data_IF_815524310103
#
_entry.id   IF_815524310103
#
_cell.length_a   1.000
_cell.length_b   1.000
_cell.length_c   1.000
_cell.angle_alpha   90.00
_cell.angle_beta   90.00
_cell.angle_gamma   90.00
#
_symmetry.space_group_name_H-M   'P 1'
#
loop_
_entity.id
_entity.type
_entity.pdbx_description
1 polymer ?
#
# COMPACT_ATOMS: atom_id res chain seq x y z
N UNK A 1 122.16 13.59 -54.53
CA UNK A 1 121.45 14.55 -54.94
C UNK A 1 120.17 15.03 -55.08
N UNK A 2 119.91 16.50 -55.21
CA UNK A 2 118.73 17.35 -54.54
C UNK A 2 117.40 16.90 -54.79
N UNK A 3 117.35 15.73 -55.82
CA UNK A 3 115.97 14.85 -56.62
C UNK A 3 115.84 13.73 -55.64
N UNK A 4 116.91 13.27 -54.61
CA UNK A 4 116.95 11.81 -54.12
C UNK A 4 116.36 12.40 -52.60
N UNK A 5 116.56 13.26 -52.17
CA UNK A 5 115.34 14.14 -50.54
C UNK A 5 114.37 14.24 -51.13
N UNK A 6 113.87 14.78 -52.15
CA UNK A 6 112.47 15.33 -52.68
C UNK A 6 111.57 13.68 -52.77
N UNK A 7 112.50 12.80 -53.46
CA UNK A 7 111.84 11.91 -53.64
C UNK A 7 111.36 10.95 -52.25
N UNK A 8 112.37 11.27 -51.10
CA UNK A 8 111.83 10.67 -49.89
C UNK A 8 111.32 11.47 -48.89
N UNK A 9 111.19 12.93 -48.99
CA UNK A 9 110.16 13.33 -48.51
C UNK A 9 109.39 13.40 -48.99
N UNK A 10 108.38 13.23 -50.52
CA UNK A 10 107.17 12.62 -50.98
C UNK A 10 106.95 11.19 -50.43
N UNK A 11 107.51 10.09 -50.41
CA UNK A 11 106.86 8.64 -50.48
C UNK A 11 106.75 8.81 -48.83
N UNK A 12 107.44 9.61 -47.89
CA UNK A 12 107.00 9.83 -46.26
C UNK A 12 105.33 10.44 -46.38
N UNK A 13 105.32 11.75 -46.85
CA UNK A 13 103.96 12.15 -47.32
C UNK A 13 102.71 11.29 -47.73
N UNK A 14 103.30 10.73 -48.66
CA UNK A 14 102.37 9.55 -49.25
C UNK A 14 102.02 8.47 -48.36
N UNK A 15 102.70 7.88 -47.37
CA UNK A 15 102.69 6.81 -46.37
C UNK A 15 101.71 7.72 -45.42
N UNK A 16 101.56 8.92 -45.07
CA UNK A 16 101.10 9.35 -43.96
C UNK A 16 99.09 9.51 -44.40
N UNK A 17 99.45 10.01 -46.26
CA UNK A 17 98.05 10.27 -46.53
C UNK A 17 97.55 8.81 -46.70
N UNK A 18 98.32 7.89 -46.61
CA UNK A 18 97.81 6.33 -46.92
C UNK A 18 96.98 5.88 -45.50
N UNK A 19 98.13 6.05 -44.63
CA UNK A 19 97.64 5.90 -42.99
C UNK A 19 96.20 6.37 -42.85
N UNK A 20 96.14 7.95 -43.04
CA UNK A 20 95.04 8.51 -42.53
C UNK A 20 93.37 7.73 -43.63
N UNK A 21 94.13 8.10 -45.01
CA UNK A 21 92.81 7.05 -45.21
C UNK A 21 92.59 5.41 -44.93
N UNK A 22 93.56 4.66 -44.56
CA UNK A 22 92.96 3.38 -43.56
C UNK A 22 91.98 3.76 -42.52
N UNK A 23 92.74 4.72 -41.62
CA UNK A 23 91.61 5.22 -40.53
C UNK A 23 90.26 5.94 -40.95
N UNK A 24 90.17 6.57 -42.05
CA UNK A 24 89.53 6.85 -42.04
C UNK A 24 88.00 5.87 -42.83
N UNK A 25 88.84 5.04 -43.32
CA UNK A 25 87.81 3.42 -43.76
C UNK A 25 86.97 3.05 -42.58
N UNK A 26 88.26 2.50 -41.79
CA UNK A 26 87.76 1.99 -40.77
C UNK A 26 86.73 2.96 -39.62
N UNK A 27 86.61 4.05 -39.70
CA UNK A 27 85.45 5.19 -38.85
C UNK A 27 84.49 5.11 -39.85
N UNK A 28 84.27 4.79 -41.09
CA UNK A 28 83.45 4.88 -42.23
C UNK A 28 82.58 3.44 -41.72
N UNK A 29 83.74 2.41 -42.01
CA UNK A 29 83.18 0.96 -41.49
C UNK A 29 82.13 0.48 -39.99
N UNK A 30 82.83 1.32 -39.01
CA UNK A 30 82.20 1.39 -38.07
C UNK A 30 81.08 2.20 -38.32
N UNK A 31 80.61 3.38 -38.75
CA UNK A 31 79.91 4.21 -38.82
C UNK A 31 78.76 3.10 -39.45
N UNK A 32 78.93 3.02 -40.44
CA UNK A 32 78.32 1.94 -41.85
C UNK A 32 77.33 1.20 -40.64
N UNK A 33 78.48 0.27 -39.78
CA UNK A 33 77.60 -0.85 -38.81
C UNK A 33 76.97 -0.38 -37.51
N UNK A 34 77.03 0.92 -37.45
CA UNK A 34 76.33 1.31 -36.11
C UNK A 34 75.10 1.99 -36.56
N UNK A 35 75.10 2.51 -37.64
CA UNK A 35 73.92 2.76 -38.74
C UNK A 35 72.79 1.27 -39.08
N UNK A 36 73.08 0.71 -39.90
CA UNK A 36 72.58 -0.94 -39.57
C UNK A 36 71.90 -1.61 -38.42
N UNK A 37 72.76 -1.45 -37.37
CA UNK A 37 72.39 -1.86 -35.88
C UNK A 37 70.77 -0.88 -35.35
N UNK A 38 71.37 0.42 -34.98
CA UNK A 38 70.26 1.35 -34.97
C UNK A 38 68.54 1.13 -35.71
N UNK A 39 69.02 1.21 -37.20
CA UNK A 39 67.85 0.94 -38.26
C UNK A 39 67.49 -0.40 -38.31
N UNK A 40 67.99 -1.79 -37.62
CA UNK A 40 67.26 -3.13 -37.34
C UNK A 40 66.60 -3.28 -36.20
N UNK A 41 67.20 -2.12 -34.78
CA UNK A 41 66.34 -2.11 -33.92
C UNK A 41 65.39 -1.74 -33.65
N UNK A 42 65.22 -0.37 -34.91
CA UNK A 42 63.97 0.59 -35.06
C UNK A 42 62.99 -0.04 -35.46
N UNK A 43 63.64 -0.81 -36.67
CA UNK A 43 62.29 -1.98 -37.28
C UNK A 43 61.64 -2.87 -36.12
N UNK A 44 62.58 -3.51 -35.01
CA UNK A 44 62.16 -4.58 -34.51
C UNK A 44 61.49 -3.40 -33.95
N UNK A 45 61.53 -2.56 -33.10
CA UNK A 45 60.50 -1.76 -32.10
C UNK A 45 59.22 -1.84 -32.59
N UNK A 46 59.48 -1.51 -33.84
CA UNK A 46 58.07 -0.76 -34.79
C UNK A 46 57.66 -1.67 -34.87
N UNK A 47 57.93 -3.16 -35.38
CA UNK A 47 56.90 -4.69 -35.19
C UNK A 47 56.85 -4.94 -34.07
N UNK A 48 57.18 -4.80 -32.92
CA UNK A 48 56.74 -5.28 -31.56
C UNK A 48 55.47 -4.16 -31.00
N UNK A 49 55.61 -2.59 -31.64
CA UNK A 49 54.31 -1.67 -31.01
C UNK A 49 53.47 -1.81 -32.22
N UNK A 50 53.72 -2.26 -33.24
CA UNK A 50 52.52 -2.79 -34.29
C UNK A 50 51.77 -4.05 -33.63
N UNK A 51 52.55 -4.65 -33.04
CA UNK A 51 51.73 -6.14 -32.87
C UNK A 51 51.08 -5.61 -31.11
N UNK A 52 51.49 -4.87 -30.34
CA UNK A 52 50.94 -4.59 -29.28
C UNK A 52 49.39 -3.72 -29.48
N UNK A 53 49.76 -2.81 -30.45
CA UNK A 53 48.07 -2.25 -30.97
C UNK A 53 47.51 -2.88 -31.26
N UNK A 54 48.10 -3.86 -32.30
CA UNK A 54 46.76 -4.84 -33.08
C UNK A 54 46.30 -5.49 -31.43
N UNK A 55 46.95 -5.91 -30.69
CA UNK A 55 46.20 -6.56 -29.84
C UNK A 55 45.44 -5.73 -28.84
N UNK A 56 45.52 -4.48 -28.00
CA UNK A 56 45.04 -3.77 -27.83
C UNK A 56 43.41 -3.36 -28.46
N UNK A 57 43.71 -3.25 -29.70
CA UNK A 57 42.79 -3.27 -30.42
C UNK A 57 41.59 -4.10 -30.49
N UNK A 58 42.20 -5.50 -31.00
CA UNK A 58 41.65 -6.51 -30.50
C UNK A 58 40.67 -6.87 -29.23
N UNK A 59 41.15 -6.41 -28.00
CA UNK A 59 40.66 -6.24 -26.67
C UNK A 59 39.57 -5.34 -26.10
N UNK A 60 40.03 -3.96 -27.01
CA UNK A 60 38.96 -2.85 -26.87
C UNK A 60 37.26 -3.93 -28.05
N UNK A 61 37.50 -3.76 -29.13
CA UNK A 61 36.91 -4.66 -29.41
C UNK A 61 35.81 -5.39 -29.00
N UNK A 62 36.67 -6.34 -28.45
CA UNK A 62 35.66 -7.61 -27.65
C UNK A 62 35.36 -6.88 -26.58
N UNK A 63 36.22 -6.24 -25.86
CA UNK A 63 35.20 -5.42 -24.73
C UNK A 63 34.23 -4.36 -24.86
N UNK A 64 34.18 -3.63 -26.69
CA UNK A 64 33.06 -2.53 -26.59
C UNK A 64 31.81 -4.02 -26.93
N UNK A 65 32.16 -4.94 -27.52
CA UNK A 65 31.10 -6.02 -28.21
C UNK A 65 30.34 -6.70 -27.28
N UNK A 66 31.17 -7.00 -25.52
CA UNK A 66 30.43 -7.13 -24.48
C UNK A 66 29.44 -5.96 -23.77
N UNK A 67 30.44 -4.90 -23.55
CA UNK A 67 29.33 -3.94 -23.30
C UNK A 67 28.15 -4.04 -24.25
N UNK A 68 28.35 -3.74 -25.59
CA UNK A 68 26.94 -3.50 -26.45
C UNK A 68 26.16 -4.94 -26.35
N UNK A 69 26.40 -5.62 -26.33
CA UNK A 69 25.74 -6.84 -25.77
C UNK A 69 24.68 -6.80 -24.68
N UNK A 70 25.88 -6.69 -23.61
CA UNK A 70 24.91 -6.24 -22.18
C UNK A 70 24.06 -4.96 -22.15
N UNK A 71 24.92 -3.93 -23.10
CA UNK A 71 23.72 -3.07 -23.20
C UNK A 71 21.97 -3.28 -23.71
N UNK A 72 22.42 -4.05 -24.98
CA UNK A 72 21.61 -4.35 -25.70
C UNK A 72 20.46 -5.30 -24.64
N UNK A 73 21.05 -6.11 -23.86
CA UNK A 73 20.06 -7.32 -22.96
C UNK A 73 19.70 -6.52 -22.30
N UNK A 74 20.07 -5.55 -21.79
CA UNK A 74 19.94 -4.54 -20.54
C UNK A 74 18.56 -3.75 -21.62
N UNK A 75 18.51 -3.10 -21.99
CA UNK A 75 17.55 -2.59 -23.26
C UNK A 75 16.22 -4.02 -23.44
N UNK A 76 16.51 -4.92 -23.74
CA UNK A 76 15.67 -6.00 -24.03
C UNK A 76 14.77 -6.70 -22.93
N UNK A 77 15.79 -6.51 -21.73
CA UNK A 77 14.79 -6.96 -20.14
C UNK A 77 13.65 -5.93 -20.35
N UNK A 78 12.65 -6.60 -20.27
CA UNK A 78 11.31 -5.77 -19.81
C UNK A 78 11.48 -4.96 -18.49
N UNK A 79 11.57 -3.40 -18.34
CA UNK A 79 11.74 -2.74 -17.40
C UNK A 79 10.21 -2.98 -16.78
N UNK A 80 10.93 -3.75 -15.51
CA UNK A 80 9.80 -4.06 -14.89
C UNK A 80 8.84 -2.74 -14.23
N UNK A 81 7.91 -2.45 -15.37
CA UNK A 81 6.69 -1.63 -15.50
C UNK A 81 5.95 -1.33 -13.90
N UNK A 82 7.10 -0.62 -13.01
CA UNK A 82 5.72 -0.60 -11.85
C UNK A 82 5.23 0.61 -12.47
N UNK A 83 3.60 -0.12 -12.85
CA UNK A 83 2.61 0.84 -13.28
C UNK A 83 2.35 0.92 -11.67
N UNK A 84 2.63 2.46 -11.37
CA UNK A 84 2.65 3.53 -10.15
C UNK A 84 1.14 4.02 -11.13
N UNK A 85 -0.16 3.44 -11.09
CA UNK A 85 -1.08 4.22 -11.34
C UNK A 85 -1.14 5.23 -10.56
N UNK A 86 -0.47 6.80 -10.75
CA UNK A 86 -0.39 8.38 -10.82
C UNK A 86 -1.64 8.41 -10.67
N UNK A 87 -2.58 8.33 -10.04
CA UNK A 87 -4.05 9.10 -9.67
C UNK A 87 -3.59 10.77 -10.45
N UNK A 88 -4.10 11.39 -10.92
CA UNK A 88 -4.24 12.41 -11.71
C UNK A 88 -5.37 13.00 -10.74
N UNK A 89 -5.22 14.45 -9.36
CA UNK A 89 -5.98 14.86 -9.26
C UNK A 89 -7.17 15.40 -9.67
N UNK A 90 -6.56 15.86 -10.82
CA UNK A 90 -7.59 16.48 -11.51
C UNK A 90 -8.31 15.89 -12.77
N UNK A 91 -8.26 14.26 -12.66
CA UNK A 91 -8.85 13.50 -13.76
C UNK A 91 -10.50 13.91 -13.57
N UNK A 92 -11.19 14.15 -14.76
CA UNK A 92 -12.97 13.99 -14.60
C UNK A 92 -13.35 13.05 -13.72
N UNK A 93 -13.08 11.40 -13.90
CA UNK A 93 -13.21 10.20 -13.31
C UNK A 93 -13.41 10.52 -11.73
N UNK A 94 -11.88 11.11 -11.29
CA UNK A 94 -11.90 11.36 -9.95
C UNK A 94 -11.82 11.85 -8.93
N UNK A 95 -12.95 13.52 -10.06
CA UNK A 95 -13.74 14.50 -9.14
C UNK A 95 -14.86 13.79 -9.19
N UNK A 96 -14.91 12.93 -9.95
CA UNK A 96 -17.00 12.34 -9.95
C UNK A 96 -16.81 11.29 -9.01
N UNK A 97 -15.54 10.91 -8.85
CA UNK A 97 -15.67 9.36 -7.47
C UNK A 97 -15.72 10.49 -6.26
N UNK A 98 -14.78 11.16 -6.27
CA UNK A 98 -14.73 12.40 -4.85
C UNK A 98 -16.58 12.67 -4.64
N UNK A 99 -16.87 13.22 -5.96
CA UNK A 99 -18.29 13.67 -5.59
C UNK A 99 -19.42 12.26 -5.26
N UNK A 100 -19.20 11.17 -5.95
CA UNK A 100 -20.17 10.54 -5.71
C UNK A 100 -19.74 9.34 -3.66
N UNK A 101 -19.05 9.80 -2.94
CA UNK A 101 -18.48 9.69 -2.40
C UNK A 101 -19.10 10.12 -1.30
N UNK A 102 -18.67 11.90 -1.51
CA UNK A 102 -19.70 12.71 -0.62
C UNK A 102 -21.15 12.67 -0.79
N UNK A 103 -21.72 12.48 -1.72
CA UNK A 103 -22.83 12.24 -1.89
C UNK A 103 -23.11 10.89 -1.00
N UNK A 104 -22.64 9.68 -1.17
CA UNK A 104 -23.39 8.70 -0.71
C UNK A 104 -23.02 8.99 0.65
N UNK A 105 -21.96 9.68 1.31
CA UNK A 105 -22.11 9.82 2.83
C UNK A 105 -23.42 10.79 2.98
N UNK A 106 -23.38 11.91 2.25
CA UNK A 106 -24.40 12.94 2.58
C UNK A 106 -25.78 11.94 2.88
N UNK A 107 -26.18 11.42 2.16
CA UNK A 107 -27.45 10.19 2.10
C UNK A 107 -27.25 9.38 2.77
N UNK A 108 -26.18 8.85 3.63
CA UNK A 108 -26.31 7.90 4.55
C UNK A 108 -26.84 8.30 5.61
N UNK A 109 -26.28 9.92 6.04
CA UNK A 109 -26.26 10.79 7.16
C UNK A 109 -27.83 11.20 7.36
N UNK A 110 -28.17 11.46 6.29
CA UNK A 110 -29.56 11.74 5.73
C UNK A 110 -30.65 10.69 6.11
N UNK A 111 -30.61 9.72 5.77
CA UNK A 111 -30.97 7.83 5.61
C UNK A 111 -31.44 7.64 7.28
N UNK A 112 -29.62 7.69 8.01
CA UNK A 112 -29.87 7.71 9.65
C UNK A 112 -30.38 8.37 10.20
N UNK A 113 -30.61 9.73 9.86
CA UNK A 113 -31.15 10.85 10.28
C UNK A 113 -33.24 11.17 10.42
N UNK A 114 -33.06 10.54 8.85
CA UNK A 114 -34.64 10.28 8.76
C UNK A 114 -35.33 9.12 9.66
N UNK A 115 -34.69 7.83 9.61
CA UNK A 115 -34.80 6.75 10.35
C UNK A 115 -35.01 6.79 11.54
N UNK A 116 -34.20 8.11 12.56
CA UNK A 116 -34.00 8.20 13.35
C UNK A 116 -35.80 9.09 14.17
N UNK A 117 -35.70 10.28 13.16
CA UNK A 117 -36.62 10.94 13.37
C UNK A 117 -38.17 9.98 13.48
N UNK A 118 -38.06 9.33 11.97
CA UNK A 118 -39.36 8.17 12.12
C UNK A 118 -39.48 7.49 13.13
N UNK A 119 -38.46 6.52 13.99
CA UNK A 119 -38.54 5.78 14.69
C UNK A 119 -38.82 6.32 16.23
N UNK A 120 -38.42 7.76 16.42
CA UNK A 120 -38.96 8.45 17.57
C UNK A 120 -40.75 8.86 17.71
N UNK A 121 -40.65 8.96 16.01
CA UNK A 121 -42.85 9.16 15.71
C UNK A 121 -43.47 8.24 16.27
N UNK A 122 -43.08 7.18 15.87
CA UNK A 122 -43.12 5.90 16.17
C UNK A 122 -43.38 5.63 17.65
N UNK A 123 -42.60 5.74 18.50
CA UNK A 123 -42.38 5.29 19.96
C UNK A 123 -43.44 6.19 20.68
N UNK A 124 -43.27 7.64 20.42
CA UNK A 124 -44.26 8.81 20.62
C UNK A 124 -45.80 7.88 20.47
N UNK A 125 -45.98 7.78 19.24
CA UNK A 125 -47.80 7.35 18.80
C UNK A 125 -47.99 6.00 19.53
N UNK A 126 -46.61 5.24 19.57
CA UNK A 126 -47.20 3.74 20.61
C UNK A 126 -47.54 4.24 22.14
N UNK A 127 -46.47 5.04 22.97
CA UNK A 127 -46.68 5.58 23.93
C UNK A 127 -48.11 6.81 24.41
N UNK A 128 -48.40 7.40 23.43
CA UNK A 128 -49.27 7.91 23.55
C UNK A 128 -50.59 7.07 23.27
N UNK A 129 -50.69 6.05 22.64
CA UNK A 129 -51.96 4.80 22.74
C UNK A 129 -51.67 4.27 23.71
N UNK A 130 -50.71 3.55 24.28
CA UNK A 130 -50.81 3.02 25.55
C UNK A 130 -51.10 3.79 26.54
N UNK A 131 -50.80 5.20 27.01
CA UNK A 131 -51.30 6.15 27.91
C UNK A 131 -52.65 6.27 27.87
N UNK A 132 -53.39 6.09 26.69
CA UNK A 132 -54.63 6.31 26.20
C UNK A 132 -55.12 5.20 26.81
N UNK A 133 -54.40 4.22 26.86
CA UNK A 133 -55.46 2.72 26.96
C UNK A 133 -55.43 2.79 28.57
N UNK A 134 -54.32 3.34 29.31
CA UNK A 134 -54.53 3.67 30.83
C UNK A 134 -55.28 4.20 31.20
N UNK A 135 -55.98 5.86 30.46
CA UNK A 135 -56.77 6.61 31.03
C UNK A 135 -57.89 6.12 30.71
N UNK A 136 -58.43 5.49 29.58
CA UNK A 136 -59.76 4.91 28.92
C UNK A 136 -60.83 4.91 29.72
N UNK A 137 -61.13 4.58 30.99
CA UNK A 137 -62.55 3.76 31.99
C UNK A 137 -63.30 4.95 31.93
N UNK A 138 -62.43 6.50 31.99
CA UNK A 138 -63.80 7.55 32.11
C UNK A 138 -63.85 8.84 30.89
N UNK A 139 -64.47 9.77 31.01
CA UNK A 139 -64.64 11.19 30.49
C UNK A 139 -63.64 11.66 31.20
N UNK A 140 -62.08 12.14 31.07
CA UNK A 140 -61.70 12.21 32.10
C UNK A 140 -60.52 13.57 31.61
N UNK A 141 -60.90 14.06 32.75
CA UNK A 141 -59.20 15.47 32.17
C UNK A 141 -57.81 14.74 32.15
N UNK A 142 -57.28 13.60 32.13
CA UNK A 142 -56.15 13.04 32.07
C UNK A 142 -56.20 12.95 30.59
N UNK A 143 -57.04 12.94 29.58
CA UNK A 143 -56.50 12.69 27.96
C UNK A 143 -56.52 14.01 27.63
N UNK A 144 -57.05 14.98 28.10
CA UNK A 144 -56.62 16.61 27.76
C UNK A 144 -55.37 17.18 28.14
N UNK A 145 -54.98 16.47 29.25
CA UNK A 145 -53.53 16.07 30.30
C UNK A 145 -52.60 15.97 29.54
N UNK A 146 -52.93 14.21 28.42
CA UNK A 146 -51.67 13.63 28.10
C UNK A 146 -51.93 14.49 26.16
N UNK A 147 -52.97 14.62 25.70
CA UNK A 147 -53.34 15.85 24.50
C UNK A 147 -52.30 17.32 24.28
N UNK A 148 -52.40 17.75 25.86
CA UNK A 148 -51.61 19.03 26.03
C UNK A 148 -49.89 19.44 25.97
N UNK A 149 -49.20 17.88 26.30
CA UNK A 149 -47.87 17.83 26.71
C UNK A 149 -47.28 16.78 26.13
N UNK A 150 -48.31 16.20 24.39
CA UNK A 150 -47.90 15.62 23.55
C UNK A 150 -47.73 16.21 21.89
N UNK A 151 -48.61 16.89 22.18
CA UNK A 151 -49.02 17.70 21.32
C UNK A 151 -48.21 19.37 20.62
N UNK A 152 -48.93 20.15 22.14
CA UNK A 152 -49.23 21.68 22.19
C UNK A 152 -48.33 22.17 23.23
N UNK A 153 -47.20 21.61 24.04
CA UNK A 153 -46.20 21.78 25.20
C UNK A 153 -46.00 20.82 25.03
N UNK A 154 -44.73 20.31 24.18
CA UNK A 154 -43.84 19.56 24.84
C UNK A 154 -43.21 19.64 25.88
N UNK A 155 -43.30 18.49 27.19
CA UNK A 155 -42.43 18.65 28.06
C UNK A 155 -41.84 17.31 28.21
N UNK A 156 -40.33 16.78 28.12
CA UNK A 156 -39.76 16.01 27.87
C UNK A 156 -40.08 15.05 29.36
N UNK A 157 -40.22 16.08 30.50
CA UNK A 157 -40.07 15.45 31.90
C UNK A 157 -41.40 14.80 32.04
N UNK A 158 -42.87 15.49 31.79
CA UNK A 158 -43.77 14.75 31.87
C UNK A 158 -44.18 13.66 31.21
N UNK A 159 -43.66 13.56 29.56
CA UNK A 159 -43.48 12.44 28.72
C UNK A 159 -42.47 11.13 29.74
N UNK A 160 -41.63 11.52 29.97
CA UNK A 160 -41.44 10.22 30.63
C UNK A 160 -41.95 9.75 32.31
N UNK A 161 -42.52 10.10 32.94
CA UNK A 161 -43.77 10.71 34.09
C UNK A 161 -44.44 9.48 33.33
N UNK A 162 -45.33 9.98 32.59
CA UNK A 162 -46.24 9.12 31.90
C UNK A 162 -45.42 7.63 30.90
N UNK A 163 -44.60 7.73 30.58
CA UNK A 163 -43.93 6.49 30.34
C UNK A 163 -43.55 5.56 31.55
N UNK A 164 -43.79 5.45 33.00
CA UNK A 164 -43.05 5.08 33.61
C UNK A 164 -44.36 4.86 34.28
N UNK A 165 -45.25 5.68 34.67
CA UNK A 165 -46.52 5.18 35.22
C UNK A 165 -47.18 4.26 34.02
N UNK A 166 -47.44 4.47 32.75
CA UNK A 166 -47.73 3.17 32.09
C UNK A 166 -47.05 2.13 31.92
N UNK A 167 -45.48 2.30 32.52
CA UNK A 167 -45.00 0.59 32.36
C UNK A 167 -45.39 0.24 34.22
N UNK A 168 -45.68 0.52 34.78
CA UNK A 168 -45.65 0.25 36.20
C UNK A 168 -47.62 -0.16 36.58
N UNK A 169 -47.85 0.53 35.51
CA UNK A 169 -49.92 -0.12 35.01
C UNK A 169 -49.60 -1.10 34.38
N UNK A 170 -48.70 -1.76 33.50
CA UNK A 170 -48.99 -2.59 32.81
C UNK A 170 -48.64 -3.61 33.34
N UNK A 171 -47.34 -3.74 34.31
CA UNK A 171 -46.60 -4.49 34.91
C UNK A 171 -47.76 -4.98 35.99
N UNK A 172 -48.42 -4.02 37.18
CA UNK A 172 -49.34 -3.99 37.29
C UNK A 172 -50.39 -5.43 37.33
N UNK A 173 -51.27 -4.98 35.37
CA UNK A 173 -52.02 -5.44 34.76
C UNK A 173 -52.13 -6.94 34.89
N UNK A 174 -50.61 -7.08 34.54
CA UNK A 174 -49.94 -8.75 33.75
C UNK A 174 -49.92 -9.60 35.08
N UNK A 175 -49.25 -8.77 35.93
CA UNK A 175 -49.29 -9.60 37.84
C UNK A 175 -50.81 -9.84 37.96
N UNK A 176 -51.72 -9.02 38.01
CA UNK A 176 -53.14 -9.29 38.30
C UNK A 176 -53.60 -10.43 37.29
N UNK A 177 -53.35 -10.81 35.79
CA UNK A 177 -53.76 -11.78 35.26
C UNK A 177 -52.93 -13.30 35.35
N UNK A 178 -51.45 -13.52 36.33
CA UNK A 178 -50.96 -13.99 36.90
C UNK A 178 -50.97 -14.69 37.87
N UNK A 179 -51.73 -13.84 38.51
CA UNK A 179 -52.65 -14.27 39.66
C UNK A 179 -53.83 -14.97 39.77
N UNK A 180 -54.65 -14.50 38.96
CA UNK A 180 -55.71 -15.15 38.95
C UNK A 180 -55.74 -16.72 37.68
N UNK A 181 -54.44 -16.87 37.08
CA UNK A 181 -54.66 -18.15 36.48
C UNK A 181 -53.91 -18.79 37.35
N UNK A 182 -52.84 -18.30 38.44
CA UNK A 182 -52.29 -19.06 39.57
C UNK A 182 -53.11 -19.44 40.60
N UNK A 183 -54.29 -18.99 40.85
CA UNK A 183 -55.18 -18.91 41.61
C UNK A 183 -56.18 -19.65 41.12
N UNK A 184 -56.74 -19.86 40.18
CA UNK A 184 -57.90 -21.10 39.34
C UNK A 184 -56.67 -22.10 39.02
N UNK A 185 -55.88 -22.33 39.00
CA UNK A 185 -54.77 -23.59 38.87
C UNK A 185 -55.06 -24.14 39.61
N UNK A 186 -54.76 -23.29 41.22
CA UNK A 186 -54.24 -23.90 42.68
C UNK A 186 -55.75 -24.33 43.25
N UNK A 187 -56.93 -23.78 42.69
CA UNK A 187 -58.74 -24.14 43.17
C UNK A 187 -59.03 -25.06 42.10
N UNK A 188 -58.46 -25.58 41.15
CA UNK A 188 -58.81 -27.05 40.65
C UNK A 188 -58.08 -28.27 40.98
N UNK A 189 -56.71 -28.18 42.22
CA UNK A 189 -55.75 -28.96 42.45
C UNK A 189 -56.48 -29.15 43.74
N UNK A 190 -56.86 -27.98 44.56
CA UNK A 190 -57.61 -28.55 46.06
C UNK A 190 -58.71 -29.32 45.28
N UNK A 191 -59.73 -28.79 44.40
CA UNK A 191 -60.82 -29.74 44.50
C UNK A 191 -60.61 -31.05 43.75
N UNK A 192 -59.59 -31.85 43.47
CA UNK A 192 -59.05 -33.05 43.02
C UNK A 192 -58.61 -33.32 44.11
N UNK A 193 -57.33 -32.86 44.53
CA UNK A 193 -57.36 -33.23 46.27
C UNK A 193 -58.85 -33.84 47.31
N UNK A 194 -59.37 -33.00 47.56
CA UNK A 194 -60.42 -33.26 48.27
C UNK A 194 -61.43 -34.26 47.71
N UNK A 195 -61.59 -34.20 46.31
CA UNK A 195 -61.88 -35.88 46.05
C UNK A 195 -61.59 -36.90 46.56
N UNK A 196 -59.85 -37.35 46.08
CA UNK A 196 -59.45 -38.24 46.65
C UNK A 196 -59.23 -38.14 47.94
N UNK A 197 -59.17 -37.48 48.81
CA UNK A 197 -59.48 -37.33 50.23
C UNK A 197 -60.64 -38.41 50.96
N UNK A 198 -61.78 -37.50 50.06
CA UNK A 198 -63.27 -38.28 50.41
C UNK A 198 -63.43 -40.00 49.83
N UNK A 199 -62.84 -40.16 49.00
CA UNK A 199 -63.12 -41.21 48.21
C UNK A 199 -61.60 -42.36 49.25
N UNK A 200 -60.70 -41.86 49.47
CA UNK A 200 -60.60 -42.56 50.77
C UNK A 200 -60.78 -43.06 51.89
N UNK A 201 -61.97 -41.97 52.32
CA UNK A 201 -62.25 -41.67 53.85
C UNK A 201 -63.49 -42.48 53.49
N UNK A 202 -64.23 -42.82 52.08
CA UNK A 202 -65.30 -43.46 52.30
C UNK A 202 -64.74 -45.14 52.32
N UNK A 203 -64.03 -44.96 51.40
CA UNK A 203 -62.66 -46.59 51.87
C UNK A 203 -62.55 -47.15 52.97
N UNK A 204 -62.54 -46.61 54.08
CA UNK A 204 -61.88 -46.78 55.19
C UNK A 204 -62.93 -47.23 55.89
N UNK A 205 -64.31 -46.49 55.76
CA UNK A 205 -65.58 -46.51 56.31
C UNK A 205 -66.25 -47.81 56.04
N UNK A 206 -65.96 -48.86 54.78
CA UNK A 206 -66.27 -50.12 54.55
C UNK A 206 -65.48 -50.75 54.92
#
# INVERSE_FOLDING_TARGET
>A
SKLEKAILAMAVKEGEAIDKLVRLREAICIFTDLTKKEASKDEQRSKLLFDTVNQVKQEQDATSQVVHEKLHAMVNTPQKKIVIHRFEPTSKYVLLFIGSLVLSLVISIWGNLTQWREHQDWEEADLKYRALRMVLPSDDPNIRYIEKYFSVCRDENIIDDVRNRVAVYEDSVRHHYEMIEMAAYKDSLAKQLNKEANDIKERLKK
#
